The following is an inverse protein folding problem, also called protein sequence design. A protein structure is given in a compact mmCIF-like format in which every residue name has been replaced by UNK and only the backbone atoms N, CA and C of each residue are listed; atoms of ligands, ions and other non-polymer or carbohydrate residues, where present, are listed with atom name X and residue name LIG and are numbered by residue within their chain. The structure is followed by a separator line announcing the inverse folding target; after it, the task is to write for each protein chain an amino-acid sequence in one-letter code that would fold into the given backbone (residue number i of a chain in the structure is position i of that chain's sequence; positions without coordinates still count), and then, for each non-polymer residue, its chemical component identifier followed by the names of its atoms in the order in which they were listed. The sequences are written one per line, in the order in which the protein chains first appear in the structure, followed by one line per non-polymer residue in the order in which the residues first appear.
data_IF_492292924461
#
_entry.id   IF_492292924461
#
_cell.length_a   1.000
_cell.length_b   1.000
_cell.length_c   1.000
_cell.angle_alpha   90.00
_cell.angle_beta   90.00
_cell.angle_gamma   90.00
#
_symmetry.space_group_name_H-M   'P 1'
#
loop_
_entity.id
_entity.type
_entity.pdbx_description
1 polymer ?
#
# COMPACT_ATOMS: atom_id res chain seq x y z
N UNK A 1 -26.52 3.34 -11.47
CA UNK A 1 -25.72 3.09 -10.39
C UNK A 1 -25.79 4.46 -9.18
N UNK A 2 -26.01 3.30 -8.04
CA UNK A 2 -26.22 4.31 -6.85
C UNK A 2 -24.60 5.05 -6.21
N UNK A 3 -23.73 5.68 -6.61
CA UNK A 3 -22.99 5.91 -6.19
C UNK A 3 -22.58 5.55 -4.58
N UNK A 4 -21.92 4.83 -3.67
CA UNK A 4 -21.43 4.62 -2.60
C UNK A 4 -20.74 5.94 -1.90
N UNK A 5 -21.45 6.82 -1.44
CA UNK A 5 -21.06 7.91 -0.95
C UNK A 5 -20.18 7.39 0.51
N UNK A 6 -18.97 7.06 0.24
CA UNK A 6 -18.21 7.21 1.34
C UNK A 6 -17.57 8.13 1.82
N UNK A 7 -17.34 8.12 3.46
CA UNK A 7 -16.66 9.27 4.13
C UNK A 7 -15.70 9.26 3.26
N UNK A 8 -15.45 10.90 3.18
CA UNK A 8 -13.86 10.78 2.35
C UNK A 8 -12.48 10.84 3.39
N UNK A 9 -12.11 9.82 3.11
CA UNK A 9 -10.48 9.67 3.32
C UNK A 9 -9.02 10.67 3.44
N UNK A 10 -8.77 11.19 4.86
CA UNK A 10 -7.70 12.14 4.72
C UNK A 10 -6.98 11.64 3.29
N UNK A 11 -6.24 12.72 2.81
CA UNK A 11 -5.69 12.79 1.89
C UNK A 11 -3.81 11.82 1.91
N UNK A 12 -3.48 11.39 1.36
CA UNK A 12 -2.25 10.70 1.69
C UNK A 12 -1.36 10.71 0.65
N UNK A 13 -0.09 10.12 0.85
CA UNK A 13 1.07 10.40 -0.61
C UNK A 13 0.20 9.10 -1.22
N UNK A 14 -0.17 8.07 -0.95
CA UNK A 14 -0.21 6.39 -1.55
C UNK A 14 -0.25 7.04 -3.32
N UNK A 15 0.47 5.67 -3.91
CA UNK A 15 0.55 6.21 -5.51
C UNK A 15 -0.80 4.50 -5.97
N UNK A 16 -1.65 4.32 -5.23
CA UNK A 16 -2.41 2.88 -5.23
C UNK A 16 -2.97 3.53 -6.39
N UNK A 17 -3.37 2.99 -7.90
CA UNK A 17 -4.30 2.85 -8.95
C UNK A 17 -4.79 1.92 -8.93
N UNK A 18 -6.21 2.09 -9.73
CA UNK A 18 -6.74 0.68 -9.71
C UNK A 18 -6.40 0.21 -10.92
N UNK A 19 -6.39 -1.32 -10.35
CA UNK A 19 -5.71 -2.16 -11.32
C UNK A 19 -6.70 -2.67 -12.87
N UNK A 20 -7.91 -2.44 -13.18
CA UNK A 20 -8.60 -2.50 -14.06
C UNK A 20 -8.47 -1.47 -14.96
N UNK A 21 -8.73 -2.05 -16.05
CA UNK A 21 -8.16 -1.84 -17.55
C UNK A 21 -9.71 -0.32 -17.43
N UNK A 22 -8.93 0.95 -18.39
CA UNK A 22 -9.37 1.85 -18.17
C UNK A 22 -9.96 2.72 -17.15
N UNK A 23 -10.22 1.76 -15.49
CA UNK A 23 -10.16 2.50 -14.74
C UNK A 23 -8.72 3.45 -14.42
N UNK A 24 -9.63 5.21 -14.06
CA UNK A 24 -8.70 5.99 -14.04
C UNK A 24 -8.61 6.25 -12.19
N UNK A 25 -9.14 5.56 -11.81
CA UNK A 25 -8.79 6.28 -10.13
C UNK A 25 -7.99 5.57 -9.39
N UNK A 26 -7.47 6.52 -8.66
CA UNK A 26 -6.48 6.84 -7.71
C UNK A 26 -6.51 7.20 -6.50
N UNK A 27 -5.73 6.63 -5.54
CA UNK A 27 -5.85 6.38 -4.13
C UNK A 27 -5.91 7.92 -3.77
N UNK A 28 -4.84 8.57 -3.98
CA UNK A 28 -4.77 10.60 -3.03
C UNK A 28 -5.82 11.45 -4.15
N UNK A 29 -6.21 11.10 -5.43
CA UNK A 29 -7.31 11.79 -6.09
C UNK A 29 -8.38 11.23 -5.51
N UNK A 30 -8.80 10.41 -5.40
CA UNK A 30 -10.42 10.15 -5.14
C UNK A 30 -10.29 9.54 -3.46
N UNK A 31 -10.69 10.36 -2.93
CA UNK A 31 -10.68 10.14 -1.56
C UNK A 31 -12.12 9.28 -1.15
N UNK A 32 -12.70 9.69 -1.67
CA UNK A 32 -14.71 8.90 -1.85
C UNK A 32 -14.71 7.57 -1.96
N UNK A 33 -13.59 6.89 -2.73
CA UNK A 33 -13.13 5.34 -3.07
C UNK A 33 -12.74 4.72 -1.67
N UNK A 34 -12.66 3.23 -2.04
CA UNK A 34 -11.50 2.57 -1.46
C UNK A 34 -11.07 1.50 -2.18
N UNK A 35 -9.70 1.26 -1.96
CA UNK A 35 -9.06 0.37 -2.54
C UNK A 35 -9.19 -0.96 -2.22
N UNK A 36 -9.04 -2.19 -2.72
CA UNK A 36 -9.44 -3.65 -2.22
C UNK A 36 -8.42 -4.72 -3.21
N UNK A 37 -7.45 -5.36 -1.95
CA UNK A 37 -7.08 -6.18 -2.46
C UNK A 37 -7.03 -7.75 -3.04
N UNK A 38 -6.75 -7.96 -4.14
CA UNK A 38 -7.49 -9.23 -5.19
C UNK A 38 -7.37 -9.94 -4.27
N UNK A 39 -8.64 -11.34 -4.35
CA UNK A 39 -8.06 -12.17 -2.86
C UNK A 39 -6.65 -13.11 -3.53
N UNK A 40 -6.44 -13.96 -2.92
CA UNK A 40 -5.15 -14.82 -2.41
C UNK A 40 -5.72 -15.81 -3.83
N UNK A 41 -5.42 -17.03 -4.61
CA UNK A 41 -5.55 -18.08 -5.02
C UNK A 41 -6.16 -19.20 -4.10
N UNK A 42 -6.76 -19.93 -4.00
CA UNK A 42 -7.53 -21.01 -3.21
C UNK A 42 -7.95 -20.04 -1.71
N UNK A 43 -8.29 -18.93 -1.40
CA UNK A 43 -8.45 -18.38 -0.32
C UNK A 43 -10.14 -18.18 0.38
N UNK A 44 -10.64 -17.85 -0.94
CA UNK A 44 -11.92 -18.04 -0.86
C UNK A 44 -12.99 -18.40 -1.99
N UNK A 45 -14.14 -18.95 -1.42
CA UNK A 45 -14.85 -19.65 -2.44
C UNK A 45 -16.18 -18.85 -3.11
N UNK A 46 -16.72 -19.19 -4.30
CA UNK A 46 -18.18 -18.23 -4.18
C UNK A 46 -18.97 -19.44 -4.79
N UNK A 47 -20.37 -19.83 -4.76
CA UNK A 47 -20.73 -20.80 -5.15
C UNK A 47 -21.94 -19.71 -6.79
N UNK A 48 -21.56 -20.22 -7.25
CA UNK A 48 -22.14 -19.47 -9.44
C UNK A 48 -23.16 -20.50 -9.63
N UNK A 49 -24.16 -20.27 -10.22
CA UNK A 49 -25.19 -21.08 -10.72
C UNK A 49 -25.20 -20.70 -12.32
N UNK A 50 -24.79 -22.43 -13.03
CA UNK A 50 -24.70 -22.59 -14.22
C UNK A 50 -25.60 -22.04 -15.05
N UNK A 51 -25.69 -22.06 -16.30
CA UNK A 51 -27.57 -22.19 -17.14
C UNK A 51 -28.19 -23.30 -16.93
N UNK A 52 -27.55 -24.01 -16.34
CA UNK A 52 -28.67 -25.91 -15.91
C UNK A 52 -28.53 -25.51 -14.67
N UNK A 53 -28.74 -24.66 -13.63
CA UNK A 53 -29.27 -24.16 -12.47
C UNK A 53 -28.26 -24.67 -11.99
N UNK A 54 -27.57 -25.35 -11.92
CA UNK A 54 -26.90 -26.28 -10.84
C UNK A 54 -25.46 -25.12 -10.40
N UNK A 55 -25.83 -25.18 -8.71
CA UNK A 55 -24.73 -24.51 -8.10
C UNK A 55 -23.06 -25.61 -7.94
N UNK A 56 -22.48 -24.55 -8.91
CA UNK A 56 -20.96 -24.50 -8.57
C UNK A 56 -19.75 -24.00 -7.78
N UNK A 57 -19.18 -24.51 -7.15
CA UNK A 57 -17.97 -23.86 -6.25
C UNK A 57 -16.66 -23.27 -7.25
N UNK A 58 -16.60 -22.27 -7.60
CA UNK A 58 -15.63 -21.90 -7.74
C UNK A 58 -14.35 -20.77 -6.78
N UNK A 59 -13.51 -20.93 -7.42
CA UNK A 59 -12.39 -19.64 -6.68
C UNK A 59 -12.53 -18.56 -6.86
N UNK A 60 -12.83 -17.66 -5.80
CA UNK A 60 -13.38 -16.03 -5.76
C UNK A 60 -11.85 -15.53 -6.58
N UNK A 61 -10.76 -16.06 -6.90
CA UNK A 61 -9.77 -15.35 -6.94
C UNK A 61 -10.09 -15.17 -8.87
N UNK A 62 -10.21 -16.82 -9.18
CA UNK A 62 -10.50 -16.92 -10.46
C UNK A 62 -12.06 -16.32 -11.39
N UNK A 63 -13.00 -16.33 -9.83
CA UNK A 63 -13.60 -14.98 -10.67
C UNK A 63 -13.83 -13.61 -10.93
N UNK A 64 -12.79 -13.32 -9.92
CA UNK A 64 -12.08 -11.93 -10.56
C UNK A 64 -11.26 -11.49 -11.40
N UNK A 65 -10.66 -12.42 -11.51
CA UNK A 65 -9.26 -12.58 -12.61
C UNK A 65 -10.71 -12.46 -13.93
N UNK A 66 -11.22 -13.28 -14.16
CA UNK A 66 -12.34 -13.26 -15.69
C UNK A 66 -13.08 -12.25 -15.75
N UNK A 67 -13.94 -11.47 -14.50
CA UNK A 67 -14.78 -10.15 -14.67
C UNK A 67 -14.14 -8.87 -15.10
N UNK A 68 -13.00 -8.96 -13.91
CA UNK A 68 -11.64 -7.59 -14.51
C UNK A 68 -11.03 -7.63 -15.59
N UNK A 69 -11.09 -9.17 -16.11
CA UNK A 69 -10.21 -8.98 -17.53
C UNK A 69 -8.90 -9.02 -17.43
N UNK A 70 -8.18 -9.49 -16.23
CA UNK A 70 -6.82 -9.08 -16.07
C UNK A 70 -6.21 -10.59 -16.39
N UNK A 71 -4.75 -10.32 -17.34
CA UNK A 71 -4.14 -11.32 -17.82
C UNK A 71 -3.24 -11.89 -16.39
N UNK A 72 -2.17 -10.69 -15.93
CA UNK A 72 -0.96 -11.39 -14.86
C UNK A 72 -1.75 -10.18 -13.92
N UNK A 73 -1.99 -11.51 -12.72
CA UNK A 73 -2.01 -10.40 -11.30
C UNK A 73 -1.25 -10.92 -10.70
N UNK A 74 -0.78 -9.41 -9.29
CA UNK A 74 0.33 -9.24 -8.79
C UNK A 74 -0.37 -8.68 -7.66
N UNK A 75 0.09 -9.34 -6.33
CA UNK A 75 -0.91 -9.79 -5.00
C UNK A 75 -0.67 -7.79 -5.02
N UNK A 76 0.21 -6.64 -4.91
CA UNK A 76 -0.13 -5.83 -5.08
C UNK A 76 -1.08 -4.59 -5.93
N UNK A 77 -1.47 -5.39 -6.89
CA UNK A 77 -2.59 -4.51 -7.42
C UNK A 77 -4.01 -4.49 -6.37
N UNK A 78 -4.78 -3.36 -7.19
CA UNK A 78 -5.62 -3.21 -6.03
C UNK A 78 -6.86 -2.55 -6.86
N UNK A 79 -8.31 -3.10 -6.45
CA UNK A 79 -9.36 -2.71 -7.34
C UNK A 79 -10.26 -1.80 -6.52
N UNK A 80 -10.73 -0.34 -7.49
CA UNK A 80 -11.28 0.38 -6.43
C UNK A 80 -12.86 0.00 -6.57
N UNK A 81 -13.64 0.52 -5.10
CA UNK A 81 -14.94 0.08 -4.76
C UNK A 81 -15.83 0.70 -6.29
N UNK A 82 -15.93 1.17 -6.91
CA UNK A 82 -16.36 1.63 -8.00
C UNK A 82 -17.39 -0.17 -8.98
N UNK A 83 -16.04 -1.14 -8.78
CA UNK A 83 -15.62 -2.25 -9.57
C UNK A 83 -17.36 -3.14 -8.58
N UNK A 84 -17.93 -2.55 -7.80
CA UNK A 84 -18.97 -3.18 -7.13
C UNK A 84 -19.96 -2.89 -6.53
N UNK A 85 -20.78 -3.51 -6.54
CA UNK A 85 -22.33 -3.12 -6.22
C UNK A 85 -22.82 -2.41 -4.43
N UNK A 86 -23.07 -1.41 -4.44
CA UNK A 86 -23.36 -1.73 -2.44
C UNK A 86 -23.44 -2.89 -1.94
N UNK A 87 -24.18 -3.25 -2.06
CA UNK A 87 -25.15 -4.50 -1.27
C UNK A 87 -23.39 -5.32 -1.55
N UNK A 88 -22.16 -6.16 -2.29
CA UNK A 88 -21.28 -6.68 -1.72
C UNK A 88 -20.24 -6.20 -0.65
N UNK A 89 -20.85 -4.84 0.06
CA UNK A 89 -20.25 -4.31 0.97
C UNK A 89 -20.79 -5.33 2.25
N UNK A 90 -19.91 -4.67 3.30
CA UNK A 90 -20.42 -5.06 4.66
C UNK A 90 -20.35 -3.57 5.22
N UNK A 91 -21.31 -2.89 5.36
CA UNK A 91 -21.54 -1.82 6.04
C UNK A 91 -21.36 -1.78 7.55
N UNK A 92 -20.43 -1.04 8.11
CA UNK A 92 -20.33 -1.39 9.56
C UNK A 92 -21.08 -0.31 10.33
N UNK A 93 -22.07 -0.52 11.33
CA UNK A 93 -22.70 -0.40 12.18
C UNK A 93 -22.06 1.29 12.28
N UNK A 94 -21.02 1.23 12.96
CA UNK A 94 -19.74 2.44 13.60
C UNK A 94 -19.21 3.05 12.26
N UNK A 95 -19.89 4.53 11.77
CA UNK A 95 -19.19 5.32 10.53
C UNK A 95 -17.63 5.15 10.60
N UNK A 96 -16.96 4.94 11.63
CA UNK A 96 -15.61 5.20 11.50
C UNK A 96 -14.65 3.92 10.91
N UNK A 97 -15.41 3.02 11.13
CA UNK A 97 -14.78 1.54 10.55
C UNK A 97 -14.88 1.93 8.70
N UNK A 98 -13.60 1.16 8.05
CA UNK A 98 -13.57 1.47 6.75
C UNK A 98 -14.61 -0.43 6.17
N UNK A 99 -15.31 0.46 5.21
CA UNK A 99 -16.20 -0.49 4.37
C UNK A 99 -15.02 -1.59 3.98
N UNK A 100 -15.99 -2.86 4.40
CA UNK A 100 -15.00 -4.45 3.29
C UNK A 100 -15.83 -5.18 2.72
N UNK A 101 -15.40 -5.52 1.63
CA UNK A 101 -16.16 -6.32 0.74
C UNK A 101 -16.50 -7.87 1.73
N UNK A 102 -17.78 -7.98 1.19
CA UNK A 102 -17.95 -9.46 1.53
C UNK A 102 -16.87 -10.61 1.61
N UNK A 103 -16.93 -11.62 1.73
CA UNK A 103 -15.96 -12.64 1.26
C UNK A 103 -16.66 -13.33 0.31
N UNK A 104 -18.26 -13.07 -0.02
CA UNK A 104 -18.33 -14.06 -1.12
C UNK A 104 -18.59 -12.78 -3.23
N UNK A 105 -18.42 -11.12 -2.37
CA UNK A 105 -18.69 -10.60 -3.44
C UNK A 105 -17.73 -10.70 -4.65
N UNK A 106 -17.79 -10.03 -5.59
CA UNK A 106 -17.24 -10.42 -7.05
C UNK A 106 -17.49 -8.95 -7.48
N UNK A 107 -17.06 -8.60 -8.48
CA UNK A 107 -16.61 -7.20 -9.14
C UNK A 107 -17.91 -7.58 -10.16
N UNK A 108 -18.93 -7.03 -10.56
CA UNK A 108 -20.18 -7.15 -11.16
C UNK A 108 -20.41 -5.67 -11.96
N UNK A 109 -19.60 -4.61 -11.76
CA UNK A 109 -19.63 -3.51 -12.18
C UNK A 109 -18.47 -3.57 -13.51
N UNK A 110 -18.14 -3.70 -14.23
CA UNK A 110 -18.03 -3.47 -15.90
C UNK A 110 -18.44 -1.99 -16.01
N UNK A 111 -16.92 -1.03 -15.89
CA UNK A 111 -17.14 0.30 -15.87
C UNK A 111 -16.44 0.30 -17.16
N UNK A 112 -17.18 0.48 -18.10
CA UNK A 112 -16.36 0.53 -19.76
C UNK A 112 -15.77 1.75 -19.69
N UNK A 113 -14.62 1.62 -20.07
CA UNK A 113 -13.70 2.39 -21.35
C UNK A 113 -13.68 4.22 -20.85
N UNK A 114 -12.95 4.85 -20.21
CA UNK A 114 -11.87 5.59 -20.64
C UNK A 114 -11.01 5.36 -21.88
N UNK A 115 -11.43 5.92 -22.70
CA UNK A 115 -10.65 6.05 -23.59
C UNK A 115 -8.86 6.43 -23.83
N UNK A 116 -8.62 5.42 -23.49
CA UNK A 116 -6.80 4.95 -23.26
C UNK A 116 -6.59 4.63 -24.73
N UNK A 117 -5.95 6.25 -25.37
CA UNK A 117 -5.16 6.39 -26.28
C UNK A 117 -3.57 7.04 -26.33
N UNK A 118 -3.65 7.96 -24.95
CA UNK A 118 -2.75 8.71 -25.44
C UNK A 118 -1.89 8.82 -23.66
N UNK A 119 -1.51 7.93 -23.10
CA UNK A 119 -0.87 8.08 -21.67
C UNK A 119 -0.44 6.90 -21.59
N UNK A 120 -0.23 5.57 -22.48
CA UNK A 120 0.26 4.97 -22.56
C UNK A 120 2.19 4.98 -23.35
N UNK A 121 2.33 5.33 -23.96
CA UNK A 121 3.33 5.55 -24.16
C UNK A 121 4.15 6.95 -24.32
N UNK A 122 3.66 7.83 -23.22
CA UNK A 122 4.22 8.84 -22.36
C UNK A 122 4.89 8.25 -21.12
N UNK A 123 4.45 7.42 -20.54
CA UNK A 123 4.23 6.77 -19.55
C UNK A 123 5.82 5.89 -19.66
N UNK A 124 6.05 4.99 -21.09
CA UNK A 124 7.07 4.18 -21.29
C UNK A 124 8.18 5.52 -21.81
N UNK A 125 8.15 6.34 -22.43
CA UNK A 125 8.97 7.18 -22.29
C UNK A 125 10.08 7.63 -21.33
N UNK A 126 9.08 8.00 -20.40
CA UNK A 126 9.01 8.69 -18.76
C UNK A 126 10.08 7.58 -18.18
N UNK A 127 9.38 6.08 -18.16
CA UNK A 127 10.55 5.30 -17.47
C UNK A 127 11.97 5.40 -18.36
N UNK A 128 12.04 5.35 -19.55
CA UNK A 128 13.28 4.70 -19.96
C UNK A 128 13.75 6.09 -19.87
N UNK A 129 13.83 7.05 -19.94
CA UNK A 129 14.49 8.31 -19.16
C UNK A 129 14.73 8.39 -17.99
N UNK A 130 14.02 7.96 -17.27
CA UNK A 130 14.44 8.00 -15.23
C UNK A 130 15.81 6.53 -15.86
N UNK A 131 15.59 5.74 -16.18
CA UNK A 131 16.56 4.39 -16.27
C UNK A 131 17.75 5.32 -16.74
N UNK A 132 17.55 6.23 -17.91
CA UNK A 132 18.93 6.74 -18.62
C UNK A 132 19.69 7.68 -17.57
N UNK A 133 18.74 8.39 -16.97
CA UNK A 133 19.14 9.27 -16.07
C UNK A 133 20.17 8.58 -14.93
N UNK A 134 19.54 7.38 -14.29
CA UNK A 134 19.95 6.98 -13.20
C UNK A 134 21.72 6.05 -13.42
N UNK A 135 21.61 5.61 -14.71
CA UNK A 135 22.64 5.12 -15.38
C UNK A 135 24.04 6.42 -15.89
N UNK A 136 23.25 7.36 -15.90
CA UNK A 136 24.51 8.84 -16.35
C UNK A 136 25.14 9.22 -15.10
N UNK A 137 23.88 9.21 -14.21
CA UNK A 137 24.01 9.53 -12.85
C UNK A 137 25.51 8.13 -12.07
N UNK A 138 25.32 7.15 -11.87
CA UNK A 138 26.31 6.24 -11.87
C UNK A 138 27.15 6.61 -12.50
N UNK A 139 27.55 6.68 -13.88
CA UNK A 139 29.03 6.85 -14.72
C UNK A 139 29.24 8.25 -14.28
N UNK A 140 28.91 9.49 -13.79
CA UNK A 140 29.36 10.66 -13.27
C UNK A 140 29.88 9.99 -11.60
N UNK A 141 29.14 9.68 -10.86
CA UNK A 141 29.99 9.19 -9.69
C UNK A 141 31.00 8.46 -9.97
N UNK A 142 31.02 7.58 -10.35
CA UNK A 142 32.34 6.12 -10.86
C UNK A 142 33.53 7.44 -11.16
N UNK A 143 33.71 8.13 -12.39
CA UNK A 143 34.44 9.33 -12.89
C UNK A 143 34.66 10.38 -11.99
N UNK A 144 34.15 10.64 -10.99
CA UNK A 144 34.56 11.53 -9.97
C UNK A 144 35.60 11.02 -8.82
N UNK A 145 35.33 9.58 -8.63
CA UNK A 145 36.06 8.66 -7.92
C UNK A 145 37.27 8.70 -8.23
N UNK A 146 37.35 8.41 -9.34
CA UNK A 146 38.62 8.32 -10.33
C UNK A 146 39.22 9.17 -10.27
N UNK A 147 38.51 10.90 -10.12
CA UNK A 147 39.59 11.61 -10.54
C UNK A 147 40.26 11.78 -9.26
N UNK A 148 39.49 11.63 -7.70
CA UNK A 148 39.89 11.98 -6.29
C UNK A 148 41.07 11.19 -6.34
N UNK A 149 41.10 9.61 -6.73
CA UNK A 149 42.13 8.50 -6.67
C UNK A 149 43.69 8.99 -7.52
N UNK A 150 43.81 10.33 -8.33
CA UNK A 150 44.40 10.10 -9.43
C UNK A 150 45.32 11.80 -9.04
N UNK A 151 44.81 12.65 -7.61
CA UNK A 151 45.89 13.77 -7.56
C UNK A 151 46.52 13.91 -6.23
N UNK A 152 47.37 13.11 -6.40
CA UNK A 152 48.45 12.98 -5.46
C UNK A 152 50.04 13.44 -6.34
N UNK A 153 50.74 14.51 -6.42
CA UNK A 153 52.33 15.00 -6.96
C UNK A 153 51.99 15.59 -8.60
N UNK A 154 52.27 16.49 -8.88
CA UNK A 154 53.33 17.48 -8.57
C UNK A 154 53.46 19.04 -8.63
N UNK A 155 54.11 19.92 -7.94
CA UNK A 155 53.77 21.47 -7.97
C UNK A 155 54.63 22.12 -9.02
N UNK A 156 54.22 22.67 -9.36
CA UNK A 156 55.03 24.34 -10.39
C UNK A 156 54.15 25.18 -10.94
N UNK A 157 54.05 25.92 -10.27
CA UNK A 157 54.38 27.82 -10.75
C UNK A 157 53.81 28.31 -11.81
N UNK A 158 52.72 29.52 -11.93
CA UNK A 158 52.80 30.77 -12.14
C UNK A 158 52.91 30.71 -13.72
N UNK A 159 52.02 31.56 -14.38
CA UNK A 159 51.88 33.10 -15.22
C UNK A 159 50.59 33.76 -15.47
N UNK A 160 50.79 34.72 -15.26
CA UNK A 160 49.64 35.49 -15.04
C UNK A 160 49.11 36.30 -16.14
N UNK A 161 47.40 37.01 -16.07
CA UNK A 161 47.23 37.95 -17.45
C UNK A 161 45.94 37.44 -18.56
N UNK A 162 44.86 37.95 -18.41
CA UNK A 162 44.51 39.21 -18.19
C UNK A 162 42.68 39.40 -18.60
N UNK A 163 41.95 40.05 -18.16
CA UNK A 163 40.47 40.49 -18.25
C UNK A 163 39.82 40.03 -19.26
N UNK A 164 38.29 39.93 -18.38
CA UNK A 164 36.73 40.79 -19.02
C UNK A 164 35.88 40.64 -18.11
N UNK A 165 35.00 41.31 -17.20
CA UNK A 165 33.94 41.73 -17.12
C UNK A 165 33.05 41.07 -16.31
N UNK A 166 32.54 41.01 -15.42
CA UNK A 166 31.43 42.01 -14.61
C UNK A 166 30.19 41.22 -14.27
N UNK A 167 29.30 40.70 -13.52
CA UNK A 167 29.17 41.41 -12.12
C UNK A 167 28.18 40.71 -11.29
N UNK A 168 28.65 41.01 -9.71
CA UNK A 168 27.73 41.32 -8.72
C UNK A 168 27.09 39.55 -7.85
N UNK A 169 26.89 39.52 -6.72
CA UNK A 169 26.89 40.35 -5.49
C UNK A 169 26.59 39.08 -4.45
N UNK A 170 27.23 39.28 -3.24
CA UNK A 170 26.72 39.32 -2.11
C UNK A 170 26.28 38.22 -1.31
N UNK A 171 27.78 37.44 -0.35
CA UNK A 171 27.05 36.90 0.60
C UNK A 171 25.68 36.99 1.37
N UNK A 172 25.19 35.26 2.41
CA UNK A 172 25.27 35.91 3.45
C UNK A 172 25.73 34.30 4.43
N UNK A 173 26.33 34.83 4.81
CA UNK A 173 26.78 33.63 5.91
C UNK A 173 25.25 33.09 7.20
N UNK A 174 25.29 31.56 7.08
CA UNK A 174 23.72 31.44 7.96
C UNK A 174 24.68 30.24 8.78
N UNK A 175 25.33 30.44 9.62
CA UNK A 175 25.47 29.37 10.68
C UNK A 175 24.48 28.23 11.15
N UNK A 176 25.01 26.89 10.94
CA UNK A 176 24.10 26.12 10.82
C UNK A 176 24.09 25.40 12.24
N UNK A 177 23.63 25.52 12.86
CA UNK A 177 23.79 24.34 14.35
C UNK A 177 23.78 23.33 13.90
N UNK A 178 24.45 22.03 14.51
CA UNK A 178 24.06 20.86 13.98
C UNK A 178 22.82 20.22 14.86
N UNK A 179 21.50 19.71 14.61
CA UNK A 179 20.47 19.34 15.38
C UNK A 179 20.32 18.01 15.09
N UNK A 180 20.27 17.11 16.51
CA UNK A 180 19.83 16.24 16.09
C UNK A 180 20.43 14.71 15.11
N UNK A 181 21.73 14.12 15.70
CA UNK A 181 21.54 12.82 15.82
C UNK A 181 20.25 12.32 16.10
N UNK A 182 20.13 11.58 15.19
CA UNK A 182 18.82 10.04 15.38
C UNK A 182 19.21 9.16 16.06
N UNK A 183 19.14 9.09 16.98
CA UNK A 183 19.31 7.56 18.06
C UNK A 183 18.51 6.69 17.74
N UNK A 184 18.98 5.27 16.69
CA UNK A 184 18.02 4.45 16.29
C UNK A 184 17.81 3.39 17.76
N UNK A 185 16.85 3.26 18.04
CA UNK A 185 16.26 2.52 19.69
C UNK A 185 16.65 0.80 18.45
N UNK A 186 17.75 0.08 18.98
CA UNK A 186 17.74 -1.69 18.63
C UNK A 186 16.97 -1.90 19.56
N UNK A 187 15.22 -1.87 18.65
CA UNK A 187 14.21 -3.25 19.61
C UNK A 187 15.14 -4.48 19.31
N UNK A 188 15.51 -5.30 20.11
CA UNK A 188 16.09 -6.48 19.87
C UNK A 188 14.86 -7.15 19.87
N UNK A 189 14.12 -7.41 18.65
CA UNK A 189 13.20 -8.79 18.97
C UNK A 189 13.61 -9.81 18.97
N UNK A 190 13.44 -10.64 20.37
CA UNK A 190 13.84 -12.26 20.45
C UNK A 190 12.72 -13.23 19.81
N UNK A 191 13.35 -13.83 19.02
CA UNK A 191 11.90 -14.66 18.76
C UNK A 191 11.55 -15.88 19.90
N UNK A 192 10.67 -15.75 20.78
CA UNK A 192 9.66 -15.81 21.39
C UNK A 192 9.28 -17.21 20.73
N UNK A 193 10.18 -18.44 20.58
CA UNK A 193 9.56 -20.10 20.04
C UNK A 193 8.57 -20.31 20.74
N UNK A 194 7.65 -20.52 20.18
CA UNK A 194 6.05 -21.50 20.05
C UNK A 194 5.97 -21.74 21.80
N UNK A 195 5.72 -20.56 22.78
CA UNK A 195 4.26 -20.70 23.67
C UNK A 195 3.12 -20.02 23.54
N UNK A 196 2.62 -20.94 22.93
CA UNK A 196 1.04 -20.07 22.87
C UNK A 196 0.46 -20.76 23.95
N UNK A 197 0.71 -20.11 25.23
CA UNK A 197 -0.26 -20.64 26.35
C UNK A 197 -1.65 -20.77 26.09
N UNK A 198 -2.82 -21.51 26.26
CA UNK A 198 -3.80 -21.27 26.30
C UNK A 198 -4.62 -20.57 27.03
N UNK A 199 -5.55 -19.42 26.78
CA UNK A 199 -5.59 -18.75 28.45
C UNK A 199 -6.32 -19.36 28.63
N UNK A 200 -6.61 -20.77 29.19
CA UNK A 200 -7.04 -21.56 30.64
C UNK A 200 -6.15 -21.73 31.41
N UNK A 201 -5.10 -21.52 30.68
CA UNK A 201 -3.54 -22.33 31.48
C UNK A 201 -3.19 -21.01 32.35
N UNK A 202 -4.03 -19.87 32.07
CA UNK A 202 -3.65 -18.80 33.53
C UNK A 202 -4.66 -18.76 34.12
N UNK A 203 -6.44 -19.48 34.11
CA UNK A 203 -6.98 -19.52 34.94
C UNK A 203 -6.93 -20.44 35.87
N UNK A 204 -6.42 -20.00 37.59
CA UNK A 204 -6.42 -21.72 37.92
C UNK A 204 -7.26 -21.32 39.08
N UNK A 205 -8.18 -19.95 39.55
CA UNK A 205 -8.80 -19.72 40.45
C UNK A 205 -9.76 -18.97 40.25
N UNK A 206 -10.87 -18.40 41.04
CA UNK A 206 -12.28 -17.78 40.52
C UNK A 206 -12.13 -16.67 40.53
N UNK A 207 -10.73 -15.85 41.07
CA UNK A 207 -10.57 -14.83 41.23
C UNK A 207 -9.90 -14.36 40.08
N UNK A 208 -8.75 -15.22 39.53
CA UNK A 208 -8.19 -15.09 38.14
C UNK A 208 -9.02 -15.11 37.07
N UNK A 209 -10.40 -15.78 37.23
CA UNK A 209 -11.39 -15.95 36.24
C UNK A 209 -12.02 -14.23 36.33
N UNK A 210 -12.43 -13.79 37.56
CA UNK A 210 -13.16 -12.73 37.35
C UNK A 210 -12.11 -11.25 36.58
N UNK A 211 -10.80 -11.80 37.32
CA UNK A 211 -10.10 -10.43 37.08
C UNK A 211 -9.70 -10.63 35.36
N UNK A 212 -9.81 -11.86 34.73
CA UNK A 212 -9.79 -11.99 33.24
C UNK A 212 -10.86 -11.30 32.85
N UNK A 213 -12.21 -12.09 32.80
CA UNK A 213 -13.42 -11.96 31.96
C UNK A 213 -14.13 -10.76 32.94
N UNK A 214 -13.62 -10.09 34.04
CA UNK A 214 -14.85 -9.46 33.98
C UNK A 214 -16.48 -9.52 34.90
N UNK A 215 -16.36 -11.05 35.14
CA UNK A 215 -17.30 -11.68 35.70
C UNK A 215 -17.43 -12.27 36.80
N UNK A 216 -18.19 -12.61 37.87
CA UNK A 216 -18.27 -12.38 39.25
C UNK A 216 -18.66 -13.62 39.78
N UNK A 217 -19.11 -14.84 39.02
CA UNK A 217 -18.34 -16.34 38.89
C UNK A 217 -18.94 -17.35 37.78
N UNK A 218 -18.33 -18.19 37.65
CA UNK A 218 -18.51 -19.47 36.82
C UNK A 218 -20.27 -19.74 36.32
N UNK A 219 -21.04 -19.46 37.92
CA UNK A 219 -22.09 -19.95 37.63
C UNK A 219 -22.87 -19.16 36.60
N UNK A 220 -22.34 -17.88 36.80
CA UNK A 220 -23.21 -16.84 36.08
C UNK A 220 -22.89 -16.56 34.58
N UNK A 221 -21.46 -17.22 34.43
CA UNK A 221 -21.00 -17.39 33.13
C UNK A 221 -21.44 -18.72 32.32
N UNK A 222 -22.52 -19.94 33.02
CA UNK A 222 -22.77 -20.83 32.45
C UNK A 222 -24.12 -20.48 32.35
N UNK A 223 -25.30 -19.44 33.42
CA UNK A 223 -26.62 -19.08 33.18
C UNK A 223 -26.36 -18.14 31.69
N UNK A 224 -25.86 -17.41 31.14
CA UNK A 224 -25.43 -16.27 30.09
C UNK A 224 -24.95 -17.21 28.56
N UNK A 225 -24.29 -18.33 28.76
CA UNK A 225 -24.46 -19.48 27.48
C UNK A 225 -25.41 -20.27 27.36
N UNK A 226 -26.33 -20.65 28.23
CA UNK A 226 -27.73 -21.02 28.51
C UNK A 226 -28.91 -20.02 27.90
N UNK A 227 -28.53 -19.08 27.85
CA UNK A 227 -29.77 -18.20 27.25
C UNK A 227 -29.75 -17.86 25.50
#
# INVERSE_FOLDING_TARGET
MEVIKLTPRKKNKSRVYCAVNGCGSKSHENLEISFHAIPKPGSSFVYIENLFGKKEKIDRFKDWQRDLKLKNINPHMRVCSLHFERNDFVLPDIISKKMTLKKTSVPSCNLMDRKVSIDVEKNKEARHHRQVNRSLKKIAVEKNKNISENCSLVNIENIVTDKSEEMCFINDNVVEMPLNKSYNDIGVQVETLFINPSFMDFIKTEDDFRTATGIQSYQMLETIVEL
#
